data_IF_829829450177
#
_entry.id   IF_829829450177
#
_cell.length_a   1.000
_cell.length_b   1.000
_cell.length_c   1.000
_cell.angle_alpha   90.00
_cell.angle_beta   90.00
_cell.angle_gamma   90.00
#
_symmetry.space_group_name_H-M   'P 1'
#
loop_
_entity.id
_entity.type
_entity.pdbx_description
1 polymer ?
#
# COMPACT_ATOMS: atom_id res chain seq x y z
N UNK A 1 -55.55 -33.87 -21.55
CA UNK A 1 -54.78 -34.45 -20.56
C UNK A 1 -53.87 -33.23 -20.21
N UNK A 2 -53.61 -33.34 -18.77
CA UNK A 2 -53.70 -32.14 -17.92
C UNK A 2 -52.51 -31.81 -17.21
N UNK A 3 -52.27 -30.31 -16.88
CA UNK A 3 -52.31 -29.54 -16.07
C UNK A 3 -50.59 -29.13 -15.61
N UNK A 4 -50.71 -27.74 -15.62
CA UNK A 4 -50.27 -27.26 -14.22
C UNK A 4 -50.84 -26.36 -13.91
N UNK A 5 -51.83 -26.12 -13.28
CA UNK A 5 -52.57 -24.48 -12.86
C UNK A 5 -51.49 -23.64 -12.48
N UNK A 6 -51.66 -22.78 -12.88
CA UNK A 6 -51.26 -21.30 -12.33
C UNK A 6 -52.68 -21.31 -11.10
N UNK A 7 -51.96 -21.49 -9.53
CA UNK A 7 -52.43 -20.96 -8.42
C UNK A 7 -53.25 -19.82 -8.74
N UNK A 8 -54.20 -19.56 -8.23
CA UNK A 8 -55.35 -18.13 -8.07
C UNK A 8 -54.29 -17.45 -7.04
N UNK A 9 -53.83 -15.70 -7.31
CA UNK A 9 -53.14 -15.45 -5.94
C UNK A 9 -54.10 -15.70 -5.15
N UNK A 10 -53.84 -15.90 -4.15
CA UNK A 10 -54.77 -15.31 -2.77
C UNK A 10 -55.04 -13.88 -2.71
N UNK A 11 -56.48 -13.86 -2.64
CA UNK A 11 -56.85 -12.76 -2.32
C UNK A 11 -56.42 -12.32 -0.95
N UNK A 12 -55.45 -11.06 -1.24
CA UNK A 12 -54.60 -10.47 0.10
C UNK A 12 -56.00 -10.03 0.32
N UNK A 13 -56.08 -9.40 1.78
CA UNK A 13 -57.13 -8.38 2.41
C UNK A 13 -56.59 -7.15 2.03
N UNK A 14 -57.40 -6.44 1.99
CA UNK A 14 -57.44 -4.69 1.33
C UNK A 14 -56.49 -4.21 2.72
N UNK A 15 -55.94 -4.63 3.69
CA UNK A 15 -55.10 -4.01 4.61
C UNK A 15 -53.82 -4.59 4.10
N UNK A 16 -53.48 -5.59 3.52
CA UNK A 16 -52.30 -6.51 2.99
C UNK A 16 -51.55 -5.62 1.13
N UNK A 17 -53.04 -5.28 0.54
CA UNK A 17 -52.74 -4.59 -0.21
C UNK A 17 -52.06 -3.56 -0.58
N UNK A 18 -51.79 -2.55 0.82
CA UNK A 18 -51.20 -1.36 0.61
C UNK A 18 -49.70 -0.95 0.97
N UNK A 19 -49.16 -1.73 0.57
CA UNK A 19 -47.67 -1.92 0.47
C UNK A 19 -47.35 -1.58 -0.78
N UNK A 20 -47.42 -0.73 -1.41
CA UNK A 20 -46.95 -0.19 -3.25
C UNK A 20 -45.64 0.43 -3.41
N UNK A 21 -45.06 0.56 -2.22
CA UNK A 21 -43.45 1.03 -2.22
C UNK A 21 -43.76 2.33 -2.71
N UNK A 22 -44.61 3.39 -2.74
CA UNK A 22 -44.93 5.03 -2.73
C UNK A 22 -44.51 5.45 -1.43
N UNK A 23 -44.09 5.00 -0.43
CA UNK A 23 -43.22 5.50 0.95
C UNK A 23 -41.76 5.08 0.75
N UNK A 24 -41.21 6.58 0.50
CA UNK A 24 -39.75 6.43 0.69
C UNK A 24 -39.83 6.10 2.23
N UNK A 25 -39.36 4.80 2.38
CA UNK A 25 -38.44 4.20 3.85
C UNK A 25 -37.95 5.18 4.23
N UNK A 26 -38.10 5.85 6.00
CA UNK A 26 -37.16 7.44 5.96
C UNK A 26 -36.10 6.55 5.82
N UNK A 27 -34.77 7.55 6.04
CA UNK A 27 -33.20 6.99 5.80
C UNK A 27 -33.35 6.61 7.33
N UNK A 28 -32.94 5.10 7.83
CA UNK A 28 -32.68 4.57 8.83
C UNK A 28 -31.26 5.63 9.76
N UNK A 29 -31.89 6.36 10.42
CA UNK A 29 -30.87 7.05 11.28
C UNK A 29 -29.48 5.96 11.05
N UNK A 30 -28.57 6.37 10.82
CA UNK A 30 -27.55 5.53 11.44
C UNK A 30 -27.67 5.32 12.71
N UNK A 31 -27.22 3.67 13.27
CA UNK A 31 -26.81 4.28 14.87
C UNK A 31 -25.61 4.94 15.04
N UNK A 32 -26.04 5.59 15.98
CA UNK A 32 -24.97 6.54 16.71
C UNK A 32 -24.29 5.30 17.99
N UNK A 33 -23.83 4.11 17.73
CA UNK A 33 -22.88 3.40 18.65
C UNK A 33 -21.49 4.67 18.96
N UNK A 34 -21.21 4.22 20.36
CA UNK A 34 -19.85 5.15 20.84
C UNK A 34 -19.04 4.68 19.62
N UNK A 35 -17.97 4.92 19.41
CA UNK A 35 -17.01 4.06 18.76
C UNK A 35 -15.73 3.44 20.01
N UNK A 36 -16.37 2.16 19.68
CA UNK A 36 -15.87 1.27 20.34
C UNK A 36 -14.28 1.18 20.37
N UNK A 37 -13.61 1.40 19.02
CA UNK A 37 -12.12 1.67 18.91
C UNK A 37 -11.62 2.46 19.29
N UNK A 38 -12.37 4.01 19.73
CA UNK A 38 -11.58 4.89 20.51
C UNK A 38 -11.83 4.53 21.78
N UNK A 39 -12.88 3.59 22.39
CA UNK A 39 -12.95 3.50 23.38
C UNK A 39 -11.72 2.28 23.66
N UNK A 40 -11.78 1.49 22.77
CA UNK A 40 -10.80 0.54 23.46
C UNK A 40 -8.86 1.04 22.81
N UNK A 41 -9.03 2.27 21.94
CA UNK A 41 -7.66 2.85 22.02
C UNK A 41 -7.16 3.21 23.90
N UNK A 42 -8.20 3.68 24.65
CA UNK A 42 -7.90 4.56 25.88
C UNK A 42 -7.51 3.30 26.64
N UNK A 43 -8.07 2.19 26.40
CA UNK A 43 -7.90 1.16 27.42
C UNK A 43 -6.55 0.79 27.35
N UNK A 44 -5.81 0.73 26.04
CA UNK A 44 -4.73 -0.05 25.84
C UNK A 44 -3.08 1.26 25.78
N UNK A 45 -4.27 2.03 26.44
CA UNK A 45 -3.27 3.39 26.77
C UNK A 45 -1.83 3.41 28.21
N UNK A 46 -1.74 2.21 28.11
CA UNK A 46 -0.61 1.68 29.44
C UNK A 46 0.70 1.39 28.61
N UNK A 47 1.81 2.33 28.52
CA UNK A 47 3.18 2.41 27.79
C UNK A 47 3.54 1.35 27.34
N UNK A 48 4.31 1.61 25.88
CA UNK A 48 4.31 0.60 25.34
C UNK A 48 5.96 0.00 25.49
N UNK A 49 5.02 -1.36 24.89
CA UNK A 49 6.57 -2.42 25.77
C UNK A 49 7.78 -1.90 25.16
N UNK A 50 8.90 -2.40 25.82
CA UNK A 50 10.32 -2.79 24.70
C UNK A 50 10.64 -3.46 23.86
N UNK A 51 10.30 -3.28 22.74
CA UNK A 51 10.57 -3.94 21.28
C UNK A 51 9.68 -3.30 20.42
N UNK A 52 8.74 -2.48 20.38
CA UNK A 52 7.79 -1.92 19.87
C UNK A 52 8.50 -0.67 19.02
N UNK A 53 7.75 -0.73 17.43
CA UNK A 53 8.42 0.26 16.11
C UNK A 53 6.90 1.16 15.92
N UNK A 54 7.65 2.21 15.89
CA UNK A 54 6.88 3.11 15.09
C UNK A 54 5.68 3.01 13.94
N UNK A 55 6.71 2.10 12.93
CA UNK A 55 5.68 1.79 11.72
C UNK A 55 6.23 0.23 11.41
N UNK A 56 5.39 -1.07 10.89
CA UNK A 56 5.97 -2.05 10.58
C UNK A 56 5.13 -2.09 8.70
N UNK A 57 7.16 -2.85 8.21
CA UNK A 57 6.12 -2.94 6.77
C UNK A 57 6.41 -3.88 6.48
N UNK A 58 5.23 -4.26 6.10
CA UNK A 58 4.84 -5.86 5.65
C UNK A 58 4.40 -6.48 4.36
N UNK A 59 4.88 -7.13 4.27
CA UNK A 59 4.39 -8.55 2.95
C UNK A 59 4.07 -9.71 4.01
N UNK A 60 2.52 -9.54 3.77
CA UNK A 60 2.13 -10.66 5.25
C UNK A 60 2.30 -12.11 4.38
N UNK A 61 1.17 -12.99 5.44
CA UNK A 61 1.28 -14.43 5.43
C UNK A 61 0.52 -14.66 3.74
N UNK A 62 0.91 -15.49 3.64
CA UNK A 62 -0.09 -15.94 2.41
C UNK A 62 -1.39 -16.77 2.23
N UNK A 63 -2.03 -16.77 1.64
CA UNK A 63 -3.48 -17.17 1.64
C UNK A 63 -3.37 -18.93 1.89
N UNK A 64 -2.62 -19.34 0.65
CA UNK A 64 -2.38 -20.59 1.05
C UNK A 64 -0.87 -21.72 1.83
N UNK A 65 -0.27 -20.76 2.35
CA UNK A 65 1.23 -21.02 2.85
C UNK A 65 1.97 -20.99 1.28
N UNK A 66 1.50 -21.11 0.53
CA UNK A 66 2.25 -21.32 -0.99
C UNK A 66 3.46 -20.03 -0.92
N UNK A 67 4.53 -19.96 -1.76
CA UNK A 67 4.73 -18.08 -2.61
C UNK A 67 4.07 -18.10 -3.04
N UNK A 68 4.23 -16.16 -3.08
CA UNK A 68 3.40 -15.42 -3.72
C UNK A 68 4.64 -14.20 -4.11
N UNK A 69 4.68 -14.15 -5.49
CA UNK A 69 5.32 -12.50 -5.96
C UNK A 69 4.12 -11.61 -5.28
N UNK A 70 4.95 -10.80 -4.86
CA UNK A 70 4.01 -9.23 -4.39
C UNK A 70 4.98 -7.86 -4.43
N UNK A 71 6.12 -8.26 -4.87
CA UNK A 71 7.51 -7.15 -5.18
C UNK A 71 7.25 -6.35 -6.55
N UNK A 72 7.96 -5.64 -6.66
CA UNK A 72 8.27 -4.70 -7.94
C UNK A 72 7.64 -3.64 -8.44
N UNK A 73 6.05 -3.43 -7.93
CA UNK A 73 5.42 -2.87 -8.51
C UNK A 73 4.67 -3.56 -9.85
N UNK A 74 4.33 -5.34 -9.56
CA UNK A 74 4.07 -6.09 -10.63
C UNK A 74 2.72 -6.27 -10.21
N UNK A 75 1.49 -6.97 -10.74
CA UNK A 75 0.23 -7.65 -10.70
C UNK A 75 0.29 -8.67 -9.64
N UNK A 76 1.46 -9.17 -9.11
CA UNK A 76 1.57 -10.32 -8.51
C UNK A 76 1.13 -11.66 -9.10
N UNK A 77 1.59 -12.86 -8.47
CA UNK A 77 1.34 -13.87 -9.04
C UNK A 77 1.70 -15.03 -7.98
N UNK A 78 1.36 -16.25 -7.92
CA UNK A 78 1.99 -17.54 -7.22
C UNK A 78 3.45 -17.91 -7.98
N UNK A 79 4.26 -17.61 -6.97
CA UNK A 79 5.47 -18.69 -7.57
C UNK A 79 5.29 -20.19 -7.96
N UNK A 80 5.76 -20.56 -9.40
CA UNK A 80 5.76 -21.86 -10.05
C UNK A 80 7.13 -22.47 -9.90
N UNK A 81 8.05 -21.56 -9.78
CA UNK A 81 9.76 -22.04 -9.68
C UNK A 81 9.69 -22.21 -8.14
N UNK A 82 9.04 -21.55 -7.02
CA UNK A 82 9.29 -21.63 -5.57
C UNK A 82 10.34 -20.37 -5.49
N UNK A 83 10.61 -19.42 -6.64
CA UNK A 83 10.95 -18.17 -6.19
C UNK A 83 10.31 -17.30 -5.20
N UNK A 84 11.14 -16.74 -4.17
CA UNK A 84 11.31 -16.13 -3.14
C UNK A 84 11.18 -14.70 -3.72
N UNK A 85 10.73 -13.70 -3.68
CA UNK A 85 10.92 -12.17 -3.94
C UNK A 85 11.90 -11.37 -3.12
N UNK A 86 12.38 -10.76 -3.03
CA UNK A 86 12.96 -9.94 -1.93
C UNK A 86 12.24 -8.79 -1.96
N UNK A 87 11.57 -8.08 -0.55
CA UNK A 87 10.69 -6.97 -0.50
C UNK A 87 11.42 -5.38 -0.81
N UNK A 88 12.28 -4.89 -1.69
CA UNK A 88 13.09 -4.09 -1.75
C UNK A 88 12.23 -2.65 -2.15
N UNK A 89 11.30 -2.28 -2.16
CA UNK A 89 10.12 -1.54 -2.12
C UNK A 89 10.01 -1.25 -0.48
N UNK A 90 9.64 -2.21 0.24
CA UNK A 90 9.80 -2.45 1.94
C UNK A 90 11.42 -1.69 2.60
N UNK A 91 12.35 -2.27 1.67
CA UNK A 91 13.41 -1.59 2.22
C UNK A 91 13.64 -0.39 1.52
N UNK A 92 13.30 0.29 1.07
CA UNK A 92 13.38 1.86 0.22
C UNK A 92 12.56 2.45 1.27
N UNK A 93 11.50 1.99 1.45
CA UNK A 93 10.71 2.93 2.00
C UNK A 93 11.33 2.93 3.70
N UNK A 94 11.98 1.84 4.29
CA UNK A 94 12.62 1.99 5.38
C UNK A 94 13.76 2.97 5.60
N UNK A 95 14.47 2.86 4.59
CA UNK A 95 15.62 3.76 4.40
C UNK A 95 15.15 5.29 4.04
N UNK A 96 14.42 5.66 3.59
CA UNK A 96 13.27 6.91 3.74
C UNK A 96 12.81 7.27 5.21
N UNK A 97 12.11 6.62 6.06
CA UNK A 97 12.19 6.63 7.02
C UNK A 97 12.60 6.81 8.15
N UNK A 98 14.15 5.78 8.27
CA UNK A 98 15.26 5.82 9.44
C UNK A 98 15.90 7.59 9.39
N UNK A 99 16.44 8.16 10.07
CA UNK A 99 15.74 7.84 11.83
C UNK A 99 14.89 8.22 12.76
N UNK A 100 14.01 8.76 11.81
CA UNK A 100 13.29 9.19 12.34
C UNK A 100 12.02 8.69 13.06
N UNK A 101 11.87 7.56 12.17
CA UNK A 101 10.90 6.38 12.83
C UNK A 101 11.76 4.93 13.02
N UNK A 102 11.05 4.70 14.42
CA UNK A 102 11.23 3.21 14.56
C UNK A 102 11.11 2.06 13.89
N UNK A 103 11.52 1.60 12.51
CA UNK A 103 11.44 0.61 11.33
C UNK A 103 11.41 -0.88 11.56
N UNK A 104 10.53 -1.74 11.32
CA UNK A 104 11.31 -2.73 10.85
C UNK A 104 10.18 -3.73 9.75
N UNK A 105 11.02 -4.41 9.09
CA UNK A 105 10.42 -4.70 7.88
C UNK A 105 9.97 -6.03 7.78
N UNK A 106 9.03 -6.86 7.58
CA UNK A 106 8.38 -7.98 7.67
C UNK A 106 8.25 -8.84 6.37
N UNK A 107 9.01 -9.80 6.16
CA UNK A 107 8.31 -10.85 4.62
C UNK A 107 8.17 -12.27 5.72
N UNK A 108 6.58 -12.12 5.58
CA UNK A 108 6.09 -13.40 6.24
C UNK A 108 6.00 -14.32 5.42
N UNK A 109 5.84 -14.67 4.10
CA UNK A 109 6.23 -15.07 2.89
C UNK A 109 7.60 -15.48 2.58
N UNK A 110 8.11 -14.63 3.07
CA UNK A 110 9.83 -15.42 2.55
C UNK A 110 10.24 -16.29 4.33
N UNK A 111 9.73 -15.48 5.17
CA UNK A 111 9.82 -16.64 6.39
C UNK A 111 8.94 -17.59 6.68
N UNK A 112 7.97 -17.95 6.10
CA UNK A 112 6.81 -19.10 5.58
C UNK A 112 6.04 -19.11 6.80
N UNK A 113 5.52 -17.68 7.44
CA UNK A 113 4.91 -17.75 9.20
C UNK A 113 3.31 -17.86 8.88
N UNK A 114 3.15 -18.60 9.34
CA UNK A 114 1.57 -18.95 9.60
C UNK A 114 0.30 -17.50 10.44
N UNK A 115 -0.88 -17.29 10.13
CA UNK A 115 -1.50 -16.45 10.59
C UNK A 115 -1.34 -16.16 11.88
N UNK A 116 -1.21 -17.15 13.18
CA UNK A 116 -0.89 -16.84 14.31
C UNK A 116 0.21 -16.46 14.58
N UNK A 117 1.23 -17.17 14.25
CA UNK A 117 2.27 -16.49 14.23
C UNK A 117 2.48 -15.23 13.94
N UNK A 118 2.12 -14.66 12.78
CA UNK A 118 1.76 -13.35 12.66
C UNK A 118 1.47 -12.94 13.31
N UNK A 119 0.11 -12.85 14.11
CA UNK A 119 -0.81 -12.26 14.73
C UNK A 119 -0.34 -12.00 16.22
N UNK A 120 0.68 -13.15 16.82
CA UNK A 120 1.88 -13.13 17.75
C UNK A 120 2.76 -11.79 17.70
N UNK A 121 3.04 -11.70 16.33
CA UNK A 121 4.19 -10.61 16.42
C UNK A 121 3.72 -9.06 16.16
N UNK A 122 2.45 -8.95 15.67
CA UNK A 122 1.59 -8.25 15.53
C UNK A 122 1.43 -7.48 17.08
N UNK A 123 1.35 -8.21 18.10
CA UNK A 123 0.55 -8.12 19.59
C UNK A 123 2.06 -8.13 20.22
N UNK A 124 3.11 -8.63 19.73
CA UNK A 124 4.68 -7.77 20.53
C UNK A 124 5.43 -6.50 20.31
N UNK A 125 4.47 -6.39 18.40
CA UNK A 125 5.16 -5.13 17.79
C UNK A 125 4.66 -3.96 18.02
N UNK A 126 3.45 -3.97 18.37
CA UNK A 126 2.34 -3.12 18.69
C UNK A 126 2.23 -1.77 17.87
N UNK A 127 2.74 -1.82 15.95
CA UNK A 127 2.98 -0.80 15.55
C UNK A 127 2.17 0.46 15.56
N UNK A 128 2.29 1.65 15.68
CA UNK A 128 1.64 2.39 15.48
C UNK A 128 1.29 2.51 13.92
N UNK A 129 1.91 2.33 13.25
CA UNK A 129 1.47 2.28 11.76
C UNK A 129 2.18 0.76 10.99
N UNK A 130 0.79 0.72 10.45
CA UNK A 130 1.13 -0.87 9.85
C UNK A 130 1.21 -0.45 8.19
N UNK A 131 1.64 -1.28 7.04
CA UNK A 131 1.96 -0.61 5.99
C UNK A 131 2.12 -2.03 5.34
N UNK A 132 1.24 -2.14 3.77
CA UNK A 132 1.40 -3.36 3.69
C UNK A 132 1.38 -2.93 1.99
N UNK A 133 2.01 -3.99 0.79
CA UNK A 133 2.15 -3.62 -0.34
C UNK A 133 0.95 -4.67 -0.52
N UNK A 134 0.00 -3.97 -1.43
CA UNK A 134 -1.36 -5.19 -2.11
C UNK A 134 -1.19 -5.31 -3.53
N UNK A 135 -1.19 -6.07 -3.93
CA UNK A 135 -1.70 -7.00 -5.62
C UNK A 135 -3.08 -7.66 -5.67
N UNK A 136 -3.58 -7.32 -6.52
CA UNK A 136 -4.63 -7.46 -6.93
C UNK A 136 -5.19 -9.44 -6.26
N UNK A 137 -3.94 -10.35 -6.77
CA UNK A 137 -4.70 -11.94 -6.46
C UNK A 137 -4.30 -11.96 -4.88
N UNK A 138 -4.19 -11.00 -4.05
CA UNK A 138 -4.11 -11.58 -2.83
C UNK A 138 -4.73 -10.31 -1.75
N UNK A 139 -5.30 -9.50 -2.44
CA UNK A 139 -5.83 -8.62 -1.70
C UNK A 139 -6.80 -9.13 -0.53
N UNK A 140 -7.71 -9.90 -0.54
CA UNK A 140 -8.52 -10.30 0.09
C UNK A 140 -7.82 -10.75 1.75
N UNK A 141 -6.91 -11.28 1.13
CA UNK A 141 -5.51 -12.07 2.29
C UNK A 141 -5.01 -10.81 2.90
N UNK A 142 -4.56 -9.92 2.40
CA UNK A 142 -3.31 -8.75 2.91
C UNK A 142 -4.07 -7.59 3.50
N UNK A 143 -5.50 -7.78 2.95
CA UNK A 143 -6.58 -7.24 3.98
C UNK A 143 -7.06 -7.53 5.38
N UNK A 144 -6.77 -9.18 5.01
CA UNK A 144 -6.44 -9.91 6.88
C UNK A 144 -5.49 -9.37 7.79
N UNK A 145 -4.62 -9.59 7.23
CA UNK A 145 -3.61 -8.48 8.15
C UNK A 145 -3.87 -7.19 8.31
N UNK A 146 -4.44 -6.06 7.51
CA UNK A 146 -4.82 -4.94 7.63
C UNK A 146 -6.25 -4.95 9.08
N UNK A 147 -6.85 -6.05 8.95
CA UNK A 147 -7.80 -6.05 9.83
C UNK A 147 -7.01 -6.32 11.18
N UNK A 148 -6.28 -7.47 11.43
CA UNK A 148 -5.77 -7.75 12.39
C UNK A 148 -4.99 -6.82 13.35
N UNK A 149 -3.69 -5.81 12.28
CA UNK A 149 -3.35 -4.91 12.79
C UNK A 149 -4.44 -3.80 13.08
N UNK A 150 -5.33 -3.21 12.64
CA UNK A 150 -6.25 -2.14 13.22
C UNK A 150 -6.74 -2.56 14.51
N UNK A 151 -7.76 -4.01 14.37
CA UNK A 151 -7.81 -4.20 15.56
C UNK A 151 -6.92 -4.32 17.10
N UNK A 152 -5.83 -4.40 16.75
CA UNK A 152 -4.89 -3.78 17.74
C UNK A 152 -4.11 -1.96 17.85
N UNK A 153 -5.32 -1.52 17.37
CA UNK A 153 -5.19 0.11 17.32
C UNK A 153 -3.84 0.60 16.25
N UNK A 154 -3.38 0.11 15.42
CA UNK A 154 -2.90 0.51 14.10
C UNK A 154 -3.76 1.51 13.07
N UNK A 155 -2.89 2.38 12.77
CA UNK A 155 -3.02 3.01 11.38
C UNK A 155 -3.06 2.05 10.91
N UNK A 156 -3.99 1.68 9.42
CA UNK A 156 -3.06 1.07 8.64
C UNK A 156 -3.56 1.53 6.97
N UNK A 157 -2.15 1.53 6.33
CA UNK A 157 -1.63 2.11 5.07
C UNK A 157 -1.59 0.95 3.98
N UNK A 158 -2.43 1.27 2.57
CA UNK A 158 -1.84 0.38 1.98
C UNK A 158 -1.03 1.02 0.55
N UNK A 159 -0.04 0.32 -0.29
CA UNK A 159 0.59 0.86 -1.42
C UNK A 159 0.66 -0.26 -2.40
N UNK A 160 0.51 0.08 -3.43
CA UNK A 160 0.62 -0.82 -4.75
C UNK A 160 0.13 -0.89 -5.75
N UNK A 161 0.55 -1.56 -7.15
CA UNK A 161 -0.28 -1.57 -8.06
C UNK A 161 -1.95 -1.97 -8.33
N UNK A 162 -2.02 -2.98 -7.36
CA UNK A 162 -3.73 -2.84 -7.41
C UNK A 162 -4.26 -1.13 -6.68
N UNK A 163 -4.19 -0.96 -5.64
CA UNK A 163 -4.96 0.02 -4.64
C UNK A 163 -4.35 1.42 -5.49
N UNK A 164 -3.65 1.67 -6.36
CA UNK A 164 -3.31 2.42 -7.54
C UNK A 164 -4.38 3.03 -8.31
N UNK A 165 -4.27 2.26 -9.13
CA UNK A 165 -6.12 2.68 -10.46
C UNK A 165 -7.73 2.21 -9.78
N UNK A 166 -7.17 1.41 -8.64
CA UNK A 166 -8.56 0.79 -7.67
C UNK A 166 -8.96 1.56 -6.65
N UNK A 167 -8.54 2.68 -6.12
CA UNK A 167 -8.44 3.10 -4.74
C UNK A 167 -9.81 3.27 -3.90
N UNK A 168 -11.18 3.65 -4.45
CA UNK A 168 -12.20 3.69 -4.12
C UNK A 168 -13.22 2.43 -4.13
N UNK A 169 -12.70 1.20 -5.06
CA UNK A 169 -12.79 0.17 -5.01
C UNK A 169 -12.36 -0.82 -4.07
N UNK A 170 -11.52 -0.31 -4.00
CA UNK A 170 -10.53 -1.35 -2.34
C UNK A 170 -11.21 -0.82 -1.21
N UNK A 171 -11.34 0.38 -0.88
CA UNK A 171 -11.18 1.09 0.31
C UNK A 171 -12.99 0.86 0.69
N UNK A 172 -13.97 1.04 -0.16
CA UNK A 172 -15.38 0.64 -0.22
C UNK A 172 -15.08 -0.31 0.87
N UNK A 173 -14.64 -1.92 0.64
CA UNK A 173 -15.22 -2.93 1.48
C UNK A 173 -14.56 -3.50 2.11
N UNK A 174 -13.39 -2.21 2.36
CA UNK A 174 -12.26 -2.81 3.41
C UNK A 174 -12.85 -1.61 4.21
N UNK A 175 -13.20 -1.57 5.53
CA UNK A 175 -13.34 -0.58 6.53
C UNK A 175 -12.35 -0.46 7.23
N UNK A 176 -11.22 -1.43 7.57
CA UNK A 176 -9.77 -1.76 8.02
C UNK A 176 -9.04 -0.52 7.97
N UNK A 177 -9.05 -0.91 6.32
CA UNK A 177 -7.94 0.08 5.62
C UNK A 177 -7.77 1.72 5.78
N UNK A 178 -7.39 2.42 6.52
CA UNK A 178 -7.37 3.86 6.54
C UNK A 178 -7.07 4.93 5.42
N UNK A 179 -5.50 4.31 4.83
CA UNK A 179 -4.38 5.00 3.99
C UNK A 179 -4.60 4.02 2.45
N UNK A 180 -4.23 5.23 1.61
CA UNK A 180 -4.02 4.31 0.56
C UNK A 180 -2.79 5.00 -0.07
N UNK A 181 -1.70 4.87 -0.62
CA UNK A 181 -0.70 5.61 -0.70
C UNK A 181 -0.57 5.20 -2.45
N UNK A 182 -1.03 6.26 -2.96
CA UNK A 182 -1.00 6.04 -4.84
C UNK A 182 0.51 6.29 -5.25
N UNK A 183 0.63 5.86 -6.30
CA UNK A 183 1.83 5.80 -7.45
C UNK A 183 2.92 5.36 -6.91
N UNK A 184 3.97 6.05 -6.66
CA UNK A 184 5.38 6.16 -6.03
C UNK A 184 4.89 6.29 -4.33
N UNK A 185 5.28 5.64 -3.50
CA UNK A 185 4.73 5.60 -1.63
C UNK A 185 5.93 6.49 -1.46
N UNK A 186 6.88 6.70 -1.48
CA UNK A 186 7.65 7.07 -0.54
C UNK A 186 8.24 8.51 0.21
N UNK A 187 7.31 9.33 -0.74
CA UNK A 187 7.27 10.67 -0.16
C UNK A 187 6.06 10.90 0.44
N UNK A 188 5.15 10.50 0.17
CA UNK A 188 3.94 10.46 0.05
C UNK A 188 3.26 9.67 1.79
N UNK A 189 4.41 8.40 1.96
CA UNK A 189 4.21 8.02 2.69
C UNK A 189 4.79 8.71 4.30
N UNK A 190 6.17 9.26 3.94
CA UNK A 190 7.39 10.51 4.62
C UNK A 190 6.08 11.39 5.17
N UNK A 191 5.49 12.00 4.41
CA UNK A 191 4.52 12.99 4.41
C UNK A 191 3.29 12.79 4.98
N UNK A 192 2.93 11.81 5.30
CA UNK A 192 1.54 11.39 6.09
C UNK A 192 2.40 11.24 7.51
N UNK A 193 3.36 10.27 7.63
CA UNK A 193 3.77 9.95 8.77
C UNK A 193 4.05 11.70 9.73
N UNK A 194 5.38 11.96 9.21
CA UNK A 194 5.00 13.57 9.67
C UNK A 194 4.29 14.39 9.70
N UNK A 195 3.16 14.53 8.79
CA UNK A 195 2.05 15.46 9.45
C UNK A 195 1.09 14.70 10.78
N UNK A 196 1.39 13.51 10.99
CA UNK A 196 0.27 12.51 11.83
C UNK A 196 1.20 12.82 13.06
N UNK A 197 2.24 12.79 13.17
CA UNK A 197 3.39 13.24 14.14
C UNK A 197 3.79 14.32 14.64
N UNK A 198 3.00 15.44 14.03
CA UNK A 198 3.44 16.61 14.12
C UNK A 198 5.24 16.80 14.00
N UNK A 199 5.96 16.32 12.58
CA UNK A 199 7.65 16.21 12.55
C UNK A 199 7.46 17.18 11.64
N UNK A 200 8.90 17.05 11.28
CA UNK A 200 9.21 17.62 10.03
C UNK A 200 10.43 16.66 9.64
N UNK A 201 11.01 16.40 8.58
CA UNK A 201 11.94 15.99 7.74
C UNK A 201 13.47 16.61 7.96
N UNK A 202 14.64 16.03 8.59
CA UNK A 202 15.79 16.39 8.62
C UNK A 202 16.44 15.91 8.17
N UNK A 203 16.43 14.85 7.31
CA UNK A 203 17.11 14.65 5.95
C UNK A 203 16.92 15.77 4.89
N UNK A 204 17.98 16.09 4.27
CA UNK A 204 18.23 17.00 3.18
C UNK A 204 18.08 16.50 1.59
N UNK A 205 17.94 15.61 1.81
CA UNK A 205 17.53 14.51 0.85
C UNK A 205 15.89 14.42 0.37
N UNK A 206 15.57 13.96 1.71
CA UNK A 206 13.98 13.83 2.03
C UNK A 206 13.34 15.43 1.97
N UNK A 207 13.60 16.24 2.49
CA UNK A 207 13.54 17.82 1.97
C UNK A 207 13.79 18.24 0.67
N UNK A 208 14.59 17.84 0.12
CA UNK A 208 14.66 18.46 -1.37
C UNK A 208 13.31 17.65 -2.11
N UNK A 209 13.37 16.32 -2.14
CA UNK A 209 12.14 15.28 -2.73
C UNK A 209 10.94 15.47 -2.15
N UNK A 210 10.28 16.20 -1.08
CA UNK A 210 9.31 16.26 -0.44
C UNK A 210 9.04 17.68 -1.53
N UNK A 211 9.74 18.88 -1.80
CA UNK A 211 9.90 20.17 -2.57
C UNK A 211 9.63 19.69 -3.66
N UNK A 212 10.43 19.07 -4.30
CA UNK A 212 10.01 18.62 -5.98
C UNK A 212 8.73 18.09 -6.15
N UNK A 213 8.27 16.91 -4.93
CA UNK A 213 7.16 16.33 -5.47
C UNK A 213 5.79 16.75 -4.88
N UNK A 214 6.25 18.28 -4.36
CA UNK A 214 4.90 18.84 -3.97
C UNK A 214 4.18 19.95 -4.76
N UNK A 215 4.92 20.05 -5.84
CA UNK A 215 4.47 20.81 -7.10
C UNK A 215 3.13 20.10 -7.99
N UNK A 216 1.71 20.01 -8.00
CA UNK A 216 0.77 20.10 -9.22
C UNK A 216 1.51 20.06 -10.07
N UNK A 217 2.20 18.44 -11.02
CA UNK A 217 2.04 18.82 -12.90
C UNK A 217 1.31 19.25 -13.58
N UNK A 218 0.85 20.24 -14.30
CA UNK A 218 -0.26 19.98 -15.21
C UNK A 218 0.59 19.69 -16.64
N UNK A 219 -0.49 18.96 -16.84
CA UNK A 219 -0.25 17.90 -18.02
C UNK A 219 -1.14 18.75 -19.33
N UNK A 220 -0.64 18.93 -20.19
CA UNK A 220 -0.99 19.51 -21.11
C UNK A 220 -0.88 18.32 -22.60
N UNK A 221 -2.02 17.89 -22.58
CA UNK A 221 -2.76 16.63 -23.51
C UNK A 221 -2.89 17.32 -25.44
N UNK A 222 -2.12 17.87 -25.93
CA UNK A 222 -2.36 18.38 -27.58
C UNK A 222 -3.01 19.67 -26.83
N UNK A 223 -4.06 20.34 -26.99
CA UNK A 223 -5.03 21.72 -26.97
C UNK A 223 -5.19 21.71 -25.19
N UNK A 224 -5.54 20.24 -24.72
CA UNK A 224 -6.15 20.40 -23.79
C UNK A 224 -5.26 20.50 -22.50
N UNK A 225 -5.91 21.62 -20.93
CA UNK A 225 -5.16 20.87 -20.72
C UNK A 225 -5.69 20.24 -19.50
N UNK A 226 -5.41 19.09 -18.66
CA UNK A 226 -5.50 18.01 -17.79
C UNK A 226 -4.94 18.36 -16.78
N UNK A 227 -5.30 18.82 -15.81
CA UNK A 227 -5.43 18.95 -14.27
C UNK A 227 -5.75 17.46 -13.66
N UNK A 228 -5.13 16.71 -13.54
CA UNK A 228 -5.84 15.36 -12.60
C UNK A 228 -6.07 15.86 -11.16
N UNK A 229 -7.25 17.24 -11.16
CA UNK A 229 -7.96 17.33 -9.75
C UNK A 229 -9.00 17.00 -9.88
N UNK A 230 -8.85 15.98 -9.22
CA UNK A 230 -10.31 15.18 -8.33
C UNK A 230 -10.30 16.60 -7.46
N UNK A 231 -11.88 17.00 -7.27
CA UNK A 231 -12.00 17.99 -6.20
C UNK A 231 -11.64 17.54 -4.98
N UNK A 232 -10.28 18.19 -4.70
CA UNK A 232 -10.24 18.02 -3.36
C UNK A 232 -11.33 19.56 -2.72
N UNK A 233 -12.09 18.93 -1.89
CA UNK A 233 -12.86 20.20 -1.38
C UNK A 233 -11.93 20.63 -0.32
N UNK A 234 -12.06 21.78 -0.69
CA UNK A 234 -11.39 22.32 0.16
C UNK A 234 -11.42 22.50 2.05
N UNK A 235 -10.62 21.42 2.72
CA UNK A 235 -11.48 21.22 4.04
C UNK A 235 -10.14 21.83 4.59
N UNK A 236 -10.29 22.10 5.98
CA UNK A 236 -9.12 22.47 7.12
C UNK A 236 -8.44 21.30 7.31
N UNK A 237 -8.85 20.14 6.99
CA UNK A 237 -8.06 18.87 7.61
C UNK A 237 -6.84 19.07 6.79
N UNK A 238 -5.48 18.81 8.01
CA UNK A 238 -3.90 18.97 7.09
C UNK A 238 -3.78 17.67 6.39
N UNK A 239 -4.63 16.42 5.89
CA UNK A 239 -4.35 15.76 5.71
C UNK A 239 -4.73 15.59 3.51
N UNK A 240 -5.75 16.29 3.50
CA UNK A 240 -6.09 16.84 2.16
C UNK A 240 -5.38 17.39 1.24
N UNK A 241 -3.85 18.20 2.15
CA UNK A 241 -3.10 18.53 1.06
C UNK A 241 -1.70 17.64 0.91
N UNK A 242 -1.59 16.42 1.27
CA UNK A 242 -0.82 15.11 1.04
C UNK A 242 -1.34 15.21 -0.33
N UNK A 243 0.19 14.90 -1.53
CA UNK A 243 -0.43 14.57 -2.51
C UNK A 243 -0.23 13.21 -2.54
N UNK A 244 -0.71 11.78 -3.29
CA UNK A 244 -0.86 10.91 -3.39
C UNK A 244 -1.35 9.96 -2.66
N UNK A 245 -2.56 10.78 -1.65
CA UNK A 245 -3.04 10.28 -0.67
C UNK A 245 -4.58 9.89 -0.88
N UNK A 246 -5.32 8.47 -0.26
CA UNK A 246 -6.59 8.18 -0.36
C UNK A 246 -6.44 8.17 1.52
N UNK A 247 -7.87 8.59 1.63
CA UNK A 247 -7.97 8.58 3.21
C UNK A 247 -9.79 8.50 3.88
N UNK A 248 -9.61 7.78 4.80
CA UNK A 248 -11.23 8.66 5.21
C UNK A 248 -11.54 9.33 6.42
N UNK A 249 -12.45 10.27 5.97
CA UNK A 249 -13.14 11.57 6.63
C UNK A 249 -14.59 10.91 7.14
N UNK A 250 -14.41 10.16 7.81
CA UNK A 250 -15.80 9.64 8.52
C UNK A 250 -15.94 8.61 8.08
N UNK A 251 -17.57 8.28 7.46
CA UNK A 251 -17.81 7.58 6.39
C UNK A 251 -17.52 7.64 4.80
N UNK A 252 -16.91 9.32 4.50
CA UNK A 252 -16.71 9.34 3.43
C UNK A 252 -15.12 9.35 3.07
N UNK A 253 -14.91 8.67 1.69
CA UNK A 253 -13.53 8.32 1.33
C UNK A 253 -12.70 9.43 0.82
N UNK A 254 -11.88 10.30 0.73
CA UNK A 254 -11.31 11.76 0.29
C UNK A 254 -9.97 10.85 -0.52
N UNK A 255 -10.46 11.38 -1.97
CA UNK A 255 -8.70 11.23 -3.12
C UNK A 255 -8.22 12.33 -3.31
N UNK A 256 -6.86 12.78 -2.86
CA UNK A 256 -5.74 13.86 -3.00
C UNK A 256 -5.63 13.77 -4.57
N UNK A 257 -5.22 14.66 -4.94
CA UNK A 257 -4.51 14.90 -6.22
C UNK A 257 -2.99 13.58 -6.47
N UNK A 258 -3.07 13.16 -7.38
CA UNK A 258 -1.76 12.44 -7.36
C UNK A 258 -0.27 13.34 -7.52
N UNK A 259 0.98 12.17 -6.53
CA UNK A 259 1.91 12.69 -6.41
C UNK A 259 2.86 13.02 -7.47
N UNK A 260 3.27 14.41 -8.21
CA UNK A 260 4.80 13.85 -8.98
C UNK A 260 5.49 12.95 -8.45
N UNK A 261 6.22 12.56 -9.85
CA UNK A 261 6.98 11.33 -9.86
C UNK A 261 8.34 12.32 -9.28
N UNK A 262 9.45 11.05 -8.42
CA UNK A 262 10.43 11.68 -8.10
C UNK A 262 11.07 12.13 -9.09
N UNK A 263 12.16 13.10 -9.32
CA UNK A 263 12.39 13.48 -10.57
C UNK A 263 13.97 12.56 -10.96
N UNK A 264 14.38 12.74 -9.91
CA UNK A 264 15.69 12.17 -10.00
C UNK A 264 16.00 11.09 -9.00
N UNK A 265 16.54 9.67 -9.72
CA UNK A 265 15.91 8.40 -8.76
C UNK A 265 17.63 8.04 -7.79
N UNK A 266 18.42 8.96 -8.00
CA UNK A 266 19.76 9.09 -7.06
C UNK A 266 19.62 9.92 -6.06
N UNK A 267 18.32 10.53 -5.52
CA UNK A 267 18.21 11.02 -4.28
C UNK A 267 17.34 10.24 -3.42
N UNK A 268 17.32 9.24 -4.09
CA UNK A 268 16.97 8.24 -3.58
C UNK A 268 17.92 7.22 -2.24
N UNK A 269 17.88 6.70 -0.74
CA UNK A 269 19.06 6.64 -0.52
C UNK A 269 19.11 5.12 -1.13
N UNK A 270 20.04 4.21 -0.43
CA UNK A 270 20.47 2.87 -0.88
C UNK A 270 19.17 2.25 -0.24
N UNK A 271 18.00 1.16 -0.48
CA UNK A 271 17.17 0.57 0.14
C UNK A 271 18.37 -0.49 1.28
N UNK A 272 17.47 -0.14 2.56
CA UNK A 272 18.06 -1.07 3.79
C UNK A 272 17.84 -2.73 3.34
N UNK A 273 18.78 -2.96 2.30
CA UNK A 273 18.89 -4.77 2.54
C UNK A 273 18.90 -5.54 3.31
N UNK A 274 19.49 -5.18 4.72
CA UNK A 274 19.99 -5.79 5.66
C UNK A 274 18.45 -5.79 6.44
N UNK A 275 17.76 -5.01 6.35
CA UNK A 275 16.49 -5.57 7.17
C UNK A 275 15.32 -6.92 6.48
N UNK A 276 15.80 -6.84 5.32
CA UNK A 276 15.26 -8.42 4.68
C UNK A 276 15.57 -9.35 5.59
N UNK A 277 15.12 -10.65 5.63
CA UNK A 277 15.24 -11.97 5.41
C UNK A 277 16.04 -12.43 4.55
N UNK A 278 17.40 -11.76 3.99
CA UNK A 278 18.24 -12.31 2.54
C UNK A 278 18.15 -13.87 2.77
N UNK A 279 18.58 -14.48 3.17
CA UNK A 279 19.17 -16.27 3.59
C UNK A 279 17.73 -16.68 3.27
N UNK A 280 16.49 -16.08 3.46
CA UNK A 280 14.83 -17.26 3.37
C UNK A 280 15.19 -17.02 1.46
N UNK A 281 15.02 -15.30 0.97
CA UNK A 281 15.06 -15.30 -0.44
C UNK A 281 16.32 -16.02 -1.38
N UNK A 282 15.81 -16.98 -2.21
CA UNK A 282 16.26 -17.67 -3.19
C UNK A 282 15.82 -17.62 -4.42
N UNK A 283 16.68 -17.93 -5.67
CA UNK A 283 16.63 -17.80 -6.82
C UNK A 283 16.62 -18.90 -7.36
N UNK A 284 15.52 -20.40 -7.61
CA UNK A 284 16.04 -21.28 -8.41
C UNK A 284 17.28 -21.46 -9.32
N UNK A 285 18.04 -22.29 -9.19
CA UNK A 285 19.37 -22.68 -9.99
C UNK A 285 20.62 -22.21 -9.68
N UNK A 286 20.10 -21.11 -8.71
CA UNK A 286 21.28 -19.65 -8.29
C UNK A 286 21.38 -20.32 -6.51
N UNK A 287 23.07 -20.34 -6.41
CA UNK A 287 23.10 -20.70 -4.82
C UNK A 287 23.59 -19.46 -4.15
N UNK A 288 22.73 -19.57 -2.88
CA UNK A 288 23.11 -18.46 -1.93
C UNK A 288 22.14 -17.31 -2.20
N UNK A 289 21.80 -16.36 -1.22
CA UNK A 289 21.07 -15.24 -0.73
C UNK A 289 21.12 -14.29 -2.86
N UNK A 290 19.95 -14.37 -3.05
CA UNK A 290 19.81 -12.71 -4.19
C UNK A 290 18.77 -11.74 -3.55
N UNK A 291 19.42 -10.54 -4.15
CA UNK A 291 18.44 -9.47 -3.97
C UNK A 291 18.18 -8.68 -5.36
N UNK A 292 16.79 -7.64 -6.09
CA UNK A 292 16.85 -7.15 -6.79
C UNK A 292 17.79 -5.65 -6.59
N UNK A 293 18.14 -5.04 -7.62
CA UNK A 293 18.57 -3.99 -7.96
C UNK A 293 17.55 -2.73 -8.39
N UNK A 294 16.82 -2.34 -8.51
CA UNK A 294 16.38 -1.17 -9.21
C UNK A 294 16.90 -0.30 -9.84
N UNK A 295 17.13 -0.57 -11.36
CA UNK A 295 18.06 0.39 -12.03
C UNK A 295 17.26 1.54 -12.79
N UNK A 296 16.05 1.46 -12.90
CA UNK A 296 15.15 2.19 -13.49
C UNK A 296 13.68 2.37 -13.35
N UNK A 297 12.87 3.44 -13.20
CA UNK A 297 11.30 3.17 -13.28
C UNK A 297 10.61 3.94 -14.26
N UNK A 298 9.78 2.92 -14.52
CA UNK A 298 8.85 3.37 -15.58
C UNK A 298 9.37 2.93 -17.02
N UNK A 299 8.33 3.06 -17.86
CA UNK A 299 8.74 2.94 -19.60
C UNK A 299 8.36 3.99 -20.36
N UNK A 300 8.77 3.94 -21.57
CA UNK A 300 7.80 5.11 -22.48
C UNK A 300 7.07 4.60 -23.70
N UNK A 301 7.14 3.15 -23.55
CA UNK A 301 5.95 2.12 -24.44
C UNK A 301 4.35 2.72 -23.77
N UNK A 302 3.74 2.90 -24.93
CA UNK A 302 2.08 2.45 -23.96
C UNK A 302 1.58 1.58 -24.80
N UNK A 303 1.89 0.43 -24.09
CA UNK A 303 1.26 -0.92 -24.51
C UNK A 303 -0.09 -1.26 -23.37
N UNK A 304 -1.08 -1.37 -24.37
CA UNK A 304 -2.62 -1.65 -23.85
C UNK A 304 -2.88 -2.81 -22.75
N UNK A 305 -1.77 -3.49 -22.56
CA UNK A 305 -2.10 -4.44 -21.99
C UNK A 305 -1.20 -4.68 -20.48
N UNK A 306 -0.46 -3.31 -20.26
CA UNK A 306 0.91 -3.56 -19.40
C UNK A 306 0.23 -2.85 -18.22
N UNK A 307 0.65 -3.06 -17.09
CA UNK A 307 0.27 -2.06 -15.38
C UNK A 307 1.63 -0.95 -15.49
N UNK A 308 2.24 -0.68 -15.74
CA UNK A 308 3.16 0.22 -15.80
C UNK A 308 2.48 1.04 -15.90
N UNK A 309 2.47 1.71 -17.37
CA UNK A 309 1.54 3.00 -17.52
C UNK A 309 0.55 3.50 -16.31
N UNK A 310 -0.10 2.65 -15.61
CA UNK A 310 -0.98 2.54 -14.79
C UNK A 310 -0.17 3.53 -13.18
N UNK A 311 0.94 2.92 -13.48
CA UNK A 311 2.12 3.22 -12.15
C UNK A 311 3.34 4.01 -12.14
N UNK A 312 3.46 4.12 -13.27
CA UNK A 312 4.57 4.93 -13.81
C UNK A 312 4.26 5.65 -15.19
N UNK A 313 2.86 5.78 -15.69
CA UNK A 313 2.55 6.11 -17.25
C UNK A 313 3.69 6.15 -18.16
N UNK A 314 4.04 7.12 -19.02
CA UNK A 314 4.85 7.22 -20.07
C UNK A 314 6.06 7.90 -20.20
N UNK A 315 6.81 7.78 -18.71
CA UNK A 315 7.97 7.71 -18.65
C UNK A 315 9.06 6.98 -17.94
N UNK A 316 9.81 7.08 -18.12
CA UNK A 316 11.41 6.93 -17.37
C UNK A 316 12.44 7.56 -17.10
N UNK A 317 12.83 7.03 -16.03
CA UNK A 317 13.76 7.81 -15.15
C UNK A 317 14.74 7.07 -15.00
N UNK A 318 16.19 6.71 -14.75
CA UNK A 318 17.07 6.44 -14.74
C UNK A 318 18.24 6.19 -13.70
N UNK A 319 18.55 5.52 -12.60
CA UNK A 319 19.93 5.99 -11.86
C UNK A 319 21.03 5.75 -12.76
N UNK A 320 21.99 6.64 -12.02
CA UNK A 320 23.54 6.91 -12.38
C UNK A 320 23.63 5.35 -12.37
N UNK A 321 25.23 5.47 -12.88
CA UNK A 321 25.63 4.15 -12.79
C UNK A 321 26.69 4.29 -11.24
N UNK A 322 27.14 4.94 -11.10
CA UNK A 322 28.03 5.23 -9.75
C UNK A 322 26.74 5.08 -8.39
N UNK A 323 25.41 5.52 -8.63
CA UNK A 323 25.22 5.26 -7.44
C UNK A 323 24.52 3.36 -7.62
N UNK A 324 23.99 3.00 -8.82
CA UNK A 324 24.14 1.59 -8.85
C UNK A 324 25.58 0.69 -8.33
N UNK A 325 26.88 0.99 -8.52
CA UNK A 325 27.64 0.70 -7.73
C UNK A 325 28.22 0.66 -6.62
N UNK A 326 28.09 1.86 -5.80
CA UNK A 326 27.34 2.08 -4.71
C UNK A 326 26.79 0.43 -4.17
N UNK A 327 24.83 0.43 -3.98
CA UNK A 327 24.51 -0.65 -4.17
C UNK A 327 25.24 -1.91 -4.31
N UNK A 328 26.00 -2.28 -5.16
CA UNK A 328 26.80 -3.48 -5.47
C UNK A 328 27.71 -3.66 -4.82
N UNK A 329 28.16 -2.71 -4.66
CA UNK A 329 29.74 -2.73 -3.22
C UNK A 329 28.80 -2.65 -1.53
N UNK A 330 27.60 -2.16 -1.19
CA UNK A 330 26.88 -1.88 -0.31
C UNK A 330 26.51 -3.63 0.16
N UNK A 331 25.73 -4.54 -1.30
CA UNK A 331 25.65 -5.32 -0.84
C UNK A 331 26.56 -6.63 -0.73
N UNK A 332 27.90 -6.07 -1.83
CA UNK A 332 28.92 -7.39 -1.96
C UNK A 332 29.55 -7.26 -0.06
N UNK A 333 29.37 -6.33 0.29
CA UNK A 333 29.37 -6.32 2.07
C UNK A 333 28.87 -7.28 2.85
N UNK A 334 27.68 -7.12 2.40
CA UNK A 334 26.96 -8.01 3.11
C UNK A 334 26.66 -9.94 2.74
N UNK A 335 27.57 -9.96 2.20
CA UNK A 335 27.69 -11.15 1.19
C UNK A 335 26.92 -11.47 0.25
N UNK A 336 26.03 -10.35 -0.54
CA UNK A 336 25.14 -10.61 -1.54
C UNK A 336 26.16 -10.66 -2.85
N UNK A 337 25.72 -11.78 -3.95
CA UNK A 337 26.54 -11.58 -4.90
C UNK A 337 25.82 -11.83 -6.31
N UNK A 338 24.98 -12.18 -6.29
CA UNK A 338 23.61 -12.74 -6.42
C UNK A 338 22.48 -11.69 -6.93
N UNK A 339 22.35 -10.72 -8.17
CA UNK A 339 21.93 -9.62 -7.79
C UNK A 339 21.31 -9.70 -9.23
N UNK A 340 19.63 -9.62 -9.33
CA UNK A 340 18.72 -9.25 -10.52
C UNK A 340 18.61 -8.15 -10.74
N UNK A 341 19.41 -7.11 -11.75
CA UNK A 341 18.87 -5.82 -12.36
C UNK A 341 17.72 -5.47 -12.98
N UNK A 342 16.68 -5.21 -11.97
CA UNK A 342 15.32 -4.83 -11.99
C UNK A 342 15.08 -3.44 -12.63
N UNK A 343 14.16 -3.53 -13.92
CA UNK A 343 13.93 -2.69 -14.96
C UNK A 343 12.68 -2.69 -15.27
N UNK A 344 11.64 -1.77 -15.56
CA UNK A 344 10.51 -2.29 -16.73
C UNK A 344 11.08 -1.59 -18.14
N UNK A 345 12.36 -0.97 -18.57
CA UNK A 345 12.89 -1.13 -19.54
C UNK A 345 14.08 -1.02 -19.28
N UNK A 346 15.56 -2.15 -19.98
CA UNK A 346 16.81 -1.98 -19.31
C UNK A 346 17.85 -1.51 -20.35
N UNK A 347 17.17 -1.08 -22.10
CA UNK A 347 18.02 -0.40 -23.22
C UNK A 347 17.09 0.18 -23.09
#
# INVERSE_FOLDING_TARGET
MPGSGKTPNMDLSPDIRDNLGTRRIPMLRPSEFPDAGATVGTLTSSTRPQGTVDILLVNPPTPDGGIWIRSQHRVGRRSRENMIWPQVSLAQMAAILEPEYTVEVIDANALRMSWSEFEQLLEEKRPKYYLTQVTAPTLRNDMYGVFLAKSLGAATIAFGTHVTPMTLETMRPFPALDFIVRGEPEMTLRELLDKLEGKTASDPRVIKMLGETSQLQVRRKGRDTTTDAFPVAATENPLASILGLAWRKDDEIVINPDRPFIPDLDDLPIPKHELLPLHSQHMPMIRGPFTFIVTSRGCPAGCKYCIKHVTYQNSVRVRSAEHIVEELEYLANLGIHNIHMYADLFT
#
